data_IF_024491449848
#
_entry.id   IF_024491449848
#
_cell.length_a   1.000
_cell.length_b   1.000
_cell.length_c   1.000
_cell.angle_alpha   90.00
_cell.angle_beta   90.00
_cell.angle_gamma   90.00
#
_symmetry.space_group_name_H-M   'P 1'
#
loop_
_entity.id
_entity.type
_entity.pdbx_description
1 polymer ?
#
# COMPACT_ATOMS: atom_id res chain seq x y z
N UNK A 1 -14.35 -2.45 -1.93
CA UNK A 1 -13.30 -3.05 -2.26
C UNK A 1 -13.22 -4.11 -3.27
N UNK A 2 -12.54 -3.87 -4.54
CA UNK A 2 -12.77 -5.48 -5.26
C UNK A 2 -11.00 -5.82 -5.06
N UNK A 3 -10.66 -6.84 -4.84
CA UNK A 3 -9.65 -7.76 -5.12
C UNK A 3 -9.17 -8.54 -6.10
N UNK A 4 -8.37 -8.32 -7.23
CA UNK A 4 -7.79 -8.44 -8.24
C UNK A 4 -6.84 -9.71 -7.82
N UNK A 5 -7.14 -11.31 -8.34
CA UNK A 5 -5.65 -11.81 -8.32
C UNK A 5 -5.42 -12.08 -6.68
N UNK A 6 -6.27 -12.81 -6.19
CA UNK A 6 -6.11 -13.28 -4.77
C UNK A 6 -5.46 -14.49 -4.44
N UNK A 7 -5.40 -15.14 -5.29
CA UNK A 7 -3.94 -16.73 -5.05
C UNK A 7 -2.60 -16.41 -6.31
N UNK A 8 -2.52 -14.44 -6.00
CA UNK A 8 -1.04 -14.48 -6.70
C UNK A 8 -0.28 -14.89 -5.56
N UNK A 9 0.57 -15.61 -6.02
CA UNK A 9 1.97 -15.87 -4.76
C UNK A 9 3.01 -15.11 -5.03
N UNK A 10 2.79 -14.05 -3.89
CA UNK A 10 3.76 -12.96 -3.40
C UNK A 10 5.37 -13.48 -2.57
N UNK A 11 5.30 -14.65 -1.79
CA UNK A 11 6.30 -15.15 -1.61
C UNK A 11 6.79 -16.23 -1.56
N UNK A 12 7.38 -16.69 -2.48
CA UNK A 12 7.98 -17.69 -3.17
C UNK A 12 8.13 -19.35 -2.75
N UNK A 13 8.76 -18.92 -1.51
CA UNK A 13 9.43 -19.99 -0.79
C UNK A 13 8.71 -20.56 0.78
N UNK A 14 7.36 -19.77 0.47
CA UNK A 14 6.67 -20.07 2.06
C UNK A 14 5.56 -20.26 0.99
N UNK A 15 4.73 -19.84 0.08
CA UNK A 15 3.24 -19.90 -0.92
C UNK A 15 2.81 -18.86 -0.60
N UNK A 16 2.98 -17.88 0.14
CA UNK A 16 1.71 -17.14 0.98
C UNK A 16 1.47 -16.25 -0.27
N UNK A 17 -0.16 -15.91 -0.53
CA UNK A 17 -0.66 -15.28 -1.41
C UNK A 17 -0.53 -13.83 -1.35
N UNK A 18 -1.21 -12.50 -2.35
CA UNK A 18 -2.07 -11.85 -2.27
C UNK A 18 -3.02 -11.91 -1.10
N UNK A 19 -3.83 -12.75 -1.23
CA UNK A 19 -5.10 -13.13 -0.02
C UNK A 19 -4.29 -13.08 0.97
N UNK A 20 -3.63 -13.60 1.61
CA UNK A 20 -2.98 -13.78 2.58
C UNK A 20 -2.46 -12.57 3.02
N UNK A 21 -1.95 -11.94 2.53
CA UNK A 21 -1.16 -10.57 2.54
C UNK A 21 -2.24 -10.02 3.25
N UNK A 22 -3.55 -9.29 3.03
CA UNK A 22 -4.77 -9.19 2.64
C UNK A 22 -5.33 -9.71 4.20
N UNK A 23 -5.50 -10.94 4.09
CA UNK A 23 -6.30 -11.42 5.48
C UNK A 23 -5.53 -11.24 6.77
N UNK A 24 -4.15 -10.81 6.71
CA UNK A 24 -3.30 -10.59 7.52
C UNK A 24 -3.64 -9.03 8.19
N UNK A 25 -3.50 -8.19 7.02
CA UNK A 25 -3.83 -7.01 7.16
C UNK A 25 -4.91 -6.48 8.00
N UNK A 26 -6.14 -7.36 7.70
CA UNK A 26 -7.42 -7.31 8.23
C UNK A 26 -7.01 -7.48 9.52
N UNK A 27 -6.42 -8.68 9.96
CA UNK A 27 -6.48 -9.33 11.54
C UNK A 27 -5.36 -8.30 12.10
N UNK A 28 -4.64 -7.51 11.72
CA UNK A 28 -3.85 -6.94 12.98
C UNK A 28 -4.07 -5.31 12.73
N UNK A 29 -5.20 -5.01 11.58
CA UNK A 29 -5.58 -3.55 11.58
C UNK A 29 -5.73 -2.93 13.00
N UNK A 30 -6.68 -3.50 13.63
CA UNK A 30 -6.97 -3.01 14.92
C UNK A 30 -5.63 -2.19 16.10
N UNK A 31 -4.63 -3.28 15.99
CA UNK A 31 -3.40 -3.12 16.33
C UNK A 31 -2.63 -1.81 15.42
N UNK A 32 -2.53 -2.02 14.23
CA UNK A 32 -1.88 -1.21 13.96
C UNK A 32 -2.59 0.24 13.26
N UNK A 33 -3.40 0.45 13.16
CA UNK A 33 -4.02 1.66 12.97
C UNK A 33 -3.54 2.82 13.72
N UNK A 34 -4.34 2.60 15.35
CA UNK A 34 -3.89 3.62 16.46
C UNK A 34 -2.35 4.45 15.93
N UNK A 35 -1.56 3.77 15.64
CA UNK A 35 0.11 4.07 15.03
C UNK A 35 -0.21 4.91 13.95
N UNK A 36 -0.81 4.73 12.94
CA UNK A 36 -0.92 5.13 11.47
C UNK A 36 -1.79 6.22 11.79
N UNK A 37 -2.28 6.76 12.88
CA UNK A 37 -3.16 7.81 12.74
C UNK A 37 -2.79 8.95 12.15
N UNK A 38 -3.47 9.74 11.21
CA UNK A 38 -2.63 11.13 11.19
C UNK A 38 -1.09 10.93 10.82
N UNK A 39 -0.64 10.02 10.24
CA UNK A 39 0.21 9.73 9.48
C UNK A 39 0.71 9.68 8.39
N UNK A 40 1.01 10.67 6.68
CA UNK A 40 1.10 10.25 5.29
C UNK A 40 2.04 8.85 5.57
N UNK A 41 1.76 8.55 4.38
CA UNK A 41 2.10 6.96 4.37
C UNK A 41 2.84 6.95 2.96
N UNK A 42 4.06 6.44 2.97
CA UNK A 42 4.79 5.77 1.82
C UNK A 42 4.43 4.20 1.63
N UNK A 43 3.95 4.12 0.39
CA UNK A 43 3.79 2.52 -0.02
C UNK A 43 4.94 1.99 -0.82
N UNK A 44 5.18 1.03 -0.32
CA UNK A 44 6.33 0.15 -1.16
C UNK A 44 5.75 -1.09 -2.04
N UNK A 45 5.51 -0.83 -2.80
CA UNK A 45 4.16 -1.86 -3.79
C UNK A 45 5.68 -2.71 -4.47
N UNK A 46 4.72 -3.76 -4.49
CA UNK A 46 5.44 -5.64 -5.34
C UNK A 46 4.39 -6.07 -6.44
N UNK A 47 4.27 -5.79 -7.24
CA UNK A 47 3.22 -6.01 -7.80
C UNK A 47 3.03 -7.44 -8.18
N UNK A 48 4.94 -8.03 -8.30
CA UNK A 48 4.87 -9.33 -8.88
C UNK A 48 5.43 -10.14 -7.59
N UNK A 49 5.01 -9.88 -6.77
CA UNK A 49 5.82 -10.64 -5.28
C UNK A 49 6.85 -10.11 -5.53
N UNK A 50 7.45 -10.66 -4.17
CA UNK A 50 8.68 -10.09 -3.70
C UNK A 50 10.30 -10.20 -3.99
N UNK A 51 10.34 -11.08 -5.33
CA UNK A 51 11.53 -11.50 -5.64
C UNK A 51 11.21 -10.64 -7.44
N UNK A 52 10.09 -9.57 -7.25
CA UNK A 52 9.78 -8.92 -8.82
C UNK A 52 10.06 -7.23 -8.62
N UNK A 53 9.46 -6.74 -9.48
CA UNK A 53 10.30 -5.43 -9.65
C UNK A 53 9.53 -4.61 -8.48
N UNK A 54 10.19 -3.73 -7.73
CA UNK A 54 9.60 -2.70 -6.74
C UNK A 54 9.64 -1.49 -6.76
N UNK A 55 8.45 -0.28 -6.75
CA UNK A 55 8.52 0.45 -6.33
C UNK A 55 8.13 1.82 -5.38
N UNK A 56 7.94 2.90 -4.58
CA UNK A 56 8.15 3.40 -4.05
C UNK A 56 6.83 4.41 -4.43
N UNK A 57 5.53 4.44 -3.81
CA UNK A 57 4.63 5.73 -4.10
C UNK A 57 4.44 6.24 -2.93
N UNK A 58 4.71 7.91 -3.14
CA UNK A 58 4.06 8.95 -2.05
C UNK A 58 3.38 9.83 -2.61
N UNK A 59 3.16 10.04 -3.97
CA UNK A 59 1.92 10.34 -4.53
C UNK A 59 0.97 9.89 -4.56
N UNK A 60 -0.57 9.80 -4.18
CA UNK A 60 -1.70 9.19 -4.32
C UNK A 60 -2.00 9.19 -6.12
N UNK A 61 -1.95 8.15 -6.52
CA UNK A 61 -2.74 7.91 -7.68
C UNK A 61 -4.25 8.55 -7.80
N UNK A 62 -5.01 8.99 -8.94
CA UNK A 62 -6.07 9.18 -9.49
C UNK A 62 -6.98 8.29 -9.13
N UNK A 63 -6.63 6.84 -9.53
CA UNK A 63 -7.86 5.85 -9.03
C UNK A 63 -7.86 5.64 -7.57
N UNK A 64 -7.57 6.39 -6.88
CA UNK A 64 -7.44 6.27 -5.23
C UNK A 64 -8.74 6.14 -5.02
N UNK A 65 -9.78 5.17 -4.09
CA UNK A 65 -10.74 5.60 -3.42
C UNK A 65 -11.19 6.86 -2.94
N UNK A 66 -12.24 7.47 -3.16
CA UNK A 66 -12.75 8.61 -2.89
C UNK A 66 -13.11 9.11 -1.32
N UNK A 67 -13.38 7.71 -0.28
CA UNK A 67 -13.09 7.32 1.23
C UNK A 67 -11.96 7.41 1.62
N UNK A 68 -10.19 7.17 0.74
CA UNK A 68 -9.45 7.19 1.59
C UNK A 68 -9.10 8.67 1.90
N UNK A 69 -8.63 9.40 2.71
CA UNK A 69 -8.06 10.62 3.37
C UNK A 69 -6.56 10.33 2.49
N UNK A 70 -6.24 11.65 1.86
CA UNK A 70 -5.16 12.13 1.42
C UNK A 70 -4.79 13.44 2.00
N UNK A 71 -3.46 13.68 1.94
CA UNK A 71 -2.90 15.16 2.87
C UNK A 71 -1.90 15.55 1.62
N UNK A 72 -2.06 17.02 1.24
CA UNK A 72 -1.06 18.03 0.06
C UNK A 72 -0.20 18.04 1.17
N UNK A 73 1.12 17.67 0.45
CA UNK A 73 2.50 18.28 0.74
C UNK A 73 3.41 18.25 -0.15
N UNK A 74 4.49 19.77 0.33
CA UNK A 74 5.12 19.96 -0.92
C UNK A 74 6.40 19.22 -0.79
N UNK A 75 6.81 18.36 -1.72
CA UNK A 75 7.86 17.25 -1.71
C UNK A 75 8.90 17.80 -2.17
N UNK A 76 10.47 18.09 -1.40
CA UNK A 76 11.12 18.34 -1.84
C UNK A 76 12.19 17.72 -2.83
N UNK A 77 12.00 16.72 -2.86
CA UNK A 77 12.71 15.66 -3.88
C UNK A 77 11.68 15.38 -4.93
N UNK A 78 10.42 15.49 -5.26
CA UNK A 78 9.77 15.73 -6.54
C UNK A 78 9.49 17.56 -6.72
N UNK A 79 9.65 18.42 -6.08
CA UNK A 79 9.79 20.03 -6.38
C UNK A 79 8.60 20.29 -6.40
N UNK A 80 7.33 19.86 -5.63
CA UNK A 80 6.12 20.08 -6.33
C UNK A 80 5.14 19.52 -5.08
N UNK A 81 3.86 20.06 -5.02
CA UNK A 81 2.88 19.57 -3.98
C UNK A 81 2.62 18.20 -4.47
N UNK A 82 2.68 17.11 -3.72
CA UNK A 82 1.93 15.89 -3.74
C UNK A 82 1.19 15.43 -2.61
N UNK A 83 -0.03 14.43 -3.20
CA UNK A 83 -1.01 14.16 -2.00
C UNK A 83 -0.31 12.88 -1.83
N UNK A 84 -0.37 12.81 -0.82
CA UNK A 84 -0.18 11.52 0.36
C UNK A 84 -1.00 11.00 0.77
#
# INVERSE_FOLDING_TARGET
>A
MKVTNPKKVFWPAEGYTKGDLIAYYRTVAPLLLPYLEDRPLVLTRYPDGITGKSFFQKDAPDFVPSWVRTERIYSKDADREIDY
#
